data_IF_474288438444
#
_entry.id   IF_474288438444
#
_cell.length_a   1.000
_cell.length_b   1.000
_cell.length_c   1.000
_cell.angle_alpha   90.00
_cell.angle_beta   90.00
_cell.angle_gamma   90.00
#
_symmetry.space_group_name_H-M   'P 1'
#
loop_
_entity.id
_entity.type
_entity.pdbx_description
1 polymer ?
#
# COMPACT_ATOMS: atom_id res chain seq x y z
N UNK A 1 56.29 -1.57 -15.18
CA UNK A 1 55.89 -0.76 -13.87
C UNK A 1 54.92 -0.37 -13.57
N UNK A 2 54.17 -0.95 -12.68
CA UNK A 2 52.42 -0.92 -12.36
C UNK A 2 53.06 -0.79 -10.58
N UNK A 3 52.80 0.73 -10.11
CA UNK A 3 52.73 1.13 -8.99
C UNK A 3 51.66 0.18 -8.32
N UNK A 4 52.30 -0.42 -6.79
CA UNK A 4 50.99 -1.45 -5.86
C UNK A 4 51.05 -0.01 -4.89
N UNK A 5 49.56 0.09 -4.99
CA UNK A 5 48.84 1.37 -3.95
C UNK A 5 48.52 0.38 -3.19
N UNK A 6 48.87 1.64 -2.04
CA UNK A 6 48.73 1.05 -0.28
C UNK A 6 47.40 0.64 0.02
N UNK A 7 47.47 -0.54 0.37
CA UNK A 7 45.88 -1.13 0.93
C UNK A 7 45.55 -0.95 2.18
N UNK A 8 46.43 0.18 2.54
CA UNK A 8 45.49 1.20 4.00
C UNK A 8 44.22 1.97 3.67
N UNK A 9 44.25 2.72 2.22
CA UNK A 9 42.95 3.57 1.86
C UNK A 9 42.05 2.57 1.79
N UNK A 10 41.81 1.29 1.49
CA UNK A 10 40.30 0.53 1.27
C UNK A 10 39.98 0.20 2.76
N UNK A 11 40.74 0.38 3.39
CA UNK A 11 40.33 -0.30 5.01
C UNK A 11 39.29 0.97 5.84
N UNK A 12 39.70 2.06 5.35
CA UNK A 12 39.12 3.64 6.00
C UNK A 12 37.78 3.63 5.26
N UNK A 13 37.92 3.61 3.83
CA UNK A 13 36.56 3.54 3.08
C UNK A 13 35.02 2.48 3.51
N UNK A 14 35.59 1.11 3.68
CA UNK A 14 34.74 0.07 4.19
C UNK A 14 33.80 0.83 5.53
N UNK A 15 35.06 1.44 6.18
CA UNK A 15 34.67 1.22 7.99
C UNK A 15 34.00 2.52 7.92
N UNK A 16 33.79 3.55 6.80
CA UNK A 16 32.85 4.59 6.69
C UNK A 16 31.67 4.61 6.34
N UNK A 17 31.26 3.40 5.45
CA UNK A 17 29.82 2.82 4.68
C UNK A 17 28.99 2.00 6.20
N UNK A 18 29.93 1.71 7.19
CA UNK A 18 28.82 1.14 8.21
C UNK A 18 28.56 1.91 9.14
N UNK A 19 29.18 3.05 9.16
CA UNK A 19 29.09 4.37 10.02
C UNK A 19 27.74 5.70 10.03
N UNK A 20 26.98 5.44 9.10
CA UNK A 20 26.20 5.61 8.97
C UNK A 20 24.38 5.65 9.09
N UNK A 21 24.05 4.14 9.33
CA UNK A 21 22.84 3.67 9.78
C UNK A 21 22.37 4.44 11.29
N UNK A 22 22.19 5.38 11.27
CA UNK A 22 21.45 5.39 12.43
C UNK A 22 20.09 4.77 12.26
N UNK A 23 20.14 4.18 13.73
CA UNK A 23 18.45 3.16 14.02
C UNK A 23 17.77 3.89 14.02
N UNK A 24 17.00 3.73 12.81
CA UNK A 24 15.96 4.47 12.24
C UNK A 24 14.71 4.00 13.09
N UNK A 25 14.04 5.48 13.81
CA UNK A 25 12.85 4.59 14.77
C UNK A 25 11.73 3.70 13.95
N UNK A 26 11.99 2.76 14.90
CA UNK A 26 10.93 1.51 14.65
C UNK A 26 9.25 2.29 14.81
N UNK A 27 8.14 2.31 13.71
CA UNK A 27 6.76 3.14 13.72
C UNK A 27 6.25 1.43 14.40
N UNK A 28 5.30 2.13 15.27
CA UNK A 28 4.18 0.70 15.80
C UNK A 28 3.02 1.26 16.17
N UNK A 29 1.78 0.77 15.54
CA UNK A 29 0.87 1.18 15.38
C UNK A 29 -0.30 0.31 16.42
N UNK A 30 -0.91 0.49 17.42
CA UNK A 30 -1.78 -0.68 18.21
C UNK A 30 -3.16 -0.07 18.39
N UNK A 31 -3.30 0.85 17.67
CA UNK A 31 -4.99 1.49 18.11
C UNK A 31 -5.26 1.96 19.43
N UNK A 32 -4.53 1.54 19.73
CA UNK A 32 -5.13 1.76 21.98
C UNK A 32 -5.51 3.05 21.61
N UNK A 33 -5.02 4.24 21.06
CA UNK A 33 -5.18 5.43 20.84
C UNK A 33 -6.10 5.94 19.79
N UNK A 34 -6.99 5.02 19.16
CA UNK A 34 -7.50 5.16 18.35
C UNK A 34 -6.92 4.78 17.09
N UNK A 35 -7.47 5.90 15.40
CA UNK A 35 -7.07 5.39 14.48
C UNK A 35 -5.29 5.48 14.08
N UNK A 36 -4.58 6.41 14.57
CA UNK A 36 -3.32 6.80 14.21
C UNK A 36 -3.23 7.66 13.13
N UNK A 37 -3.43 7.91 12.10
CA UNK A 37 -3.76 8.32 10.68
C UNK A 37 -4.35 7.14 9.81
N UNK A 38 -4.20 6.42 10.49
CA UNK A 38 -4.81 4.96 9.69
C UNK A 38 -6.78 5.46 9.03
N UNK A 39 -6.74 5.57 7.84
CA UNK A 39 -8.14 5.41 7.09
C UNK A 39 -8.50 4.37 6.43
N UNK A 40 -10.02 3.87 6.83
CA UNK A 40 -10.47 2.57 6.12
C UNK A 40 -10.44 2.81 4.71
N UNK A 41 -11.36 3.62 3.84
CA UNK A 41 -11.97 3.53 2.58
C UNK A 41 -11.11 5.13 2.06
N UNK A 42 -12.05 5.58 0.91
CA UNK A 42 -11.45 7.10 0.33
C UNK A 42 -11.84 8.01 1.01
N UNK A 43 -13.04 8.12 2.07
CA UNK A 43 -13.21 8.81 3.14
C UNK A 43 -13.72 8.75 4.81
N UNK A 44 -13.67 7.59 4.84
CA UNK A 44 -14.05 6.94 6.00
C UNK A 44 -13.47 6.58 7.07
N UNK A 45 -13.89 7.14 8.31
CA UNK A 45 -13.07 7.29 9.35
C UNK A 45 -12.73 5.08 9.59
N UNK A 46 -11.85 5.08 9.86
CA UNK A 46 -11.06 3.33 10.16
C UNK A 46 -11.97 3.16 11.77
N UNK A 47 -12.78 2.27 11.74
CA UNK A 47 -13.46 2.12 12.78
C UNK A 47 -12.59 1.25 13.59
N UNK A 48 -12.59 1.38 14.74
CA UNK A 48 -11.87 1.05 16.19
C UNK A 48 -12.42 0.53 17.32
N UNK A 49 -12.33 -0.71 17.70
CA UNK A 49 -12.81 -0.85 18.30
C UNK A 49 -11.97 -1.69 19.47
N UNK A 50 -11.89 -1.50 20.94
CA UNK A 50 -10.86 -2.29 21.39
C UNK A 50 -9.54 -2.76 21.50
N UNK A 51 -8.81 -1.62 20.71
CA UNK A 51 -7.49 -1.54 20.42
C UNK A 51 -7.22 -2.44 19.00
N UNK A 52 -8.91 -2.77 18.29
CA UNK A 52 -8.44 -3.22 17.08
C UNK A 52 -8.74 -2.36 15.93
N UNK A 53 -8.41 -2.17 14.99
CA UNK A 53 -9.10 -2.01 13.32
C UNK A 53 -9.68 -2.77 12.76
N UNK A 54 -10.70 -2.42 12.44
CA UNK A 54 -11.76 -3.13 11.86
C UNK A 54 -12.20 -2.90 10.03
N UNK A 55 -12.11 -3.61 9.10
CA UNK A 55 -12.46 -3.54 7.73
C UNK A 55 -13.23 -4.32 7.22
N UNK A 56 -14.79 -3.96 7.41
CA UNK A 56 -15.61 -4.57 6.87
C UNK A 56 -16.12 -4.48 5.63
N UNK A 57 -16.30 -5.72 4.65
CA UNK A 57 -16.90 -5.83 3.53
C UNK A 57 -18.18 -5.54 3.75
N UNK A 58 -18.57 -4.87 2.04
CA UNK A 58 -18.03 -4.54 0.75
C UNK A 58 -17.32 -3.43 1.18
N UNK A 59 -15.68 -3.25 0.59
CA UNK A 59 -15.00 -2.40 0.56
C UNK A 59 -15.01 -1.66 -0.63
N UNK A 60 -14.18 -0.25 -0.49
CA UNK A 60 -14.38 0.79 -2.04
C UNK A 60 -13.54 0.18 -3.30
N UNK A 61 -14.37 -0.01 -4.35
CA UNK A 61 -13.72 -0.78 -5.22
C UNK A 61 -13.01 0.55 -5.91
N UNK A 62 -11.80 0.59 -6.27
CA UNK A 62 -10.93 1.64 -6.76
C UNK A 62 -10.66 0.79 -8.14
N UNK A 63 -11.51 1.83 -9.39
CA UNK A 63 -10.99 1.54 -11.20
C UNK A 63 -9.56 2.38 -11.66
N UNK A 64 -9.09 2.90 -10.94
CA UNK A 64 -7.99 4.27 -11.08
C UNK A 64 -6.84 3.26 -11.94
N UNK A 65 -6.91 2.02 -11.64
CA UNK A 65 -5.42 1.26 -12.27
C UNK A 65 -5.71 0.23 -13.03
N UNK A 66 -7.58 0.32 -13.22
CA UNK A 66 -8.52 -1.06 -14.32
C UNK A 66 -7.66 -0.76 -15.38
N UNK A 67 -7.27 -1.92 -16.42
CA UNK A 67 -6.91 -1.97 -17.73
C UNK A 67 -6.83 -0.97 -18.83
N UNK A 68 -6.07 -0.32 -19.37
CA UNK A 68 -4.54 -0.76 -19.42
C UNK A 68 -4.10 -1.44 -18.35
N UNK A 69 -4.12 -0.35 -16.90
CA UNK A 69 -3.56 -0.55 -16.39
C UNK A 69 -3.84 -2.29 -15.36
N UNK A 70 -3.05 -2.63 -13.98
CA UNK A 70 -3.11 -4.08 -14.02
C UNK A 70 -4.35 -4.47 -13.33
N UNK A 71 -5.62 -3.44 -13.36
CA UNK A 71 -6.53 -4.30 -12.70
C UNK A 71 -7.11 -3.48 -11.30
N UNK A 72 -7.93 -3.76 -11.17
CA UNK A 72 -8.97 -3.43 -9.61
C UNK A 72 -8.30 -4.04 -8.34
N UNK A 73 -8.67 -3.42 -7.62
CA UNK A 73 -8.51 -3.12 -6.18
C UNK A 73 -9.29 -2.71 -5.25
N UNK A 74 -9.78 -3.79 -3.89
CA UNK A 74 -10.46 -3.58 -2.83
C UNK A 74 -9.42 -2.66 -2.00
N UNK A 75 -9.54 -1.26 -1.38
CA UNK A 75 -9.21 -0.76 -0.35
C UNK A 75 -9.77 -1.25 0.87
N UNK A 76 -8.66 -1.42 1.67
CA UNK A 76 -9.15 -1.80 3.07
C UNK A 76 -8.55 -0.78 4.53
N UNK A 77 -7.41 -0.14 4.46
CA UNK A 77 -6.50 0.74 5.09
C UNK A 77 -5.64 1.10 4.52
N UNK A 78 -5.49 2.32 4.71
CA UNK A 78 -4.41 3.74 4.15
C UNK A 78 -3.71 4.51 5.10
N UNK A 79 -2.81 4.42 5.03
CA UNK A 79 -1.98 5.79 6.13
C UNK A 79 -1.12 6.45 4.53
N UNK A 80 -1.44 7.85 4.99
CA UNK A 80 -0.80 8.80 4.43
C UNK A 80 1.21 9.02 4.88
N UNK A 81 2.26 9.01 4.36
CA UNK A 81 3.32 9.21 4.69
C UNK A 81 4.03 10.15 4.57
N UNK A 82 3.20 11.56 4.60
CA UNK A 82 3.67 13.05 4.00
C UNK A 82 2.43 14.00 4.66
N UNK A 83 2.80 14.93 5.38
CA UNK A 83 2.08 15.22 6.04
C UNK A 83 0.92 16.56 4.93
N UNK A 84 2.13 17.14 3.98
CA UNK A 84 1.41 17.81 2.91
C UNK A 84 -0.03 16.94 2.09
N UNK A 85 0.14 15.76 2.02
CA UNK A 85 -1.00 14.92 1.70
C UNK A 85 -1.86 14.68 2.11
N UNK A 86 -1.54 14.96 3.60
CA UNK A 86 -3.39 14.65 4.68
C UNK A 86 -4.46 15.88 4.13
N UNK A 87 -5.71 15.52 3.39
CA UNK A 87 -6.59 16.64 3.23
C UNK A 87 -7.38 16.47 4.19
N UNK A 88 -7.67 15.02 4.60
CA UNK A 88 -8.70 14.47 5.06
C UNK A 88 -8.72 15.04 6.87
N UNK A 89 -10.15 15.03 7.27
CA UNK A 89 -10.25 15.51 8.86
C UNK A 89 -10.07 13.79 9.24
N UNK A 90 -10.17 12.79 8.83
CA UNK A 90 -10.19 11.71 9.34
C UNK A 90 -8.77 10.91 9.18
N UNK A 91 -7.63 11.85 9.03
CA UNK A 91 -6.76 11.46 8.83
C UNK A 91 -5.57 12.61 9.79
N UNK A 92 -6.00 13.28 10.11
CA UNK A 92 -5.45 14.12 11.29
C UNK A 92 -5.21 13.16 12.48
N UNK A 93 -3.95 13.12 13.14
CA UNK A 93 -3.38 12.65 14.25
C UNK A 93 -3.05 11.60 13.90
N UNK A 94 -1.91 11.92 12.15
CA UNK A 94 -1.33 10.61 11.80
C UNK A 94 0.11 10.27 12.32
N UNK A 95 0.33 9.77 13.51
CA UNK A 95 1.65 9.47 14.53
C UNK A 95 2.80 8.57 13.20
N UNK A 96 2.79 8.37 12.58
CA UNK A 96 3.87 8.00 10.97
C UNK A 96 4.34 9.56 11.19
N UNK A 97 3.55 9.96 10.68
CA UNK A 97 4.00 12.00 10.31
C UNK A 97 4.48 12.75 11.40
N UNK A 98 4.18 12.57 12.42
CA UNK A 98 4.14 13.64 13.38
C UNK A 98 5.01 12.31 14.61
N UNK A 99 5.56 11.52 14.32
CA UNK A 99 6.64 10.87 14.70
C UNK A 99 7.82 10.95 14.24
N UNK A 100 7.33 11.17 13.13
CA UNK A 100 8.80 11.86 11.94
C UNK A 100 9.83 10.55 11.98
N UNK A 101 8.51 9.66 11.11
CA UNK A 101 8.71 8.23 10.73
C UNK A 101 9.52 8.33 9.02
N UNK A 102 10.70 7.77 9.33
CA UNK A 102 11.36 7.65 7.58
C UNK A 102 10.33 7.22 6.67
N UNK A 103 10.08 7.85 5.15
CA UNK A 103 9.60 7.25 4.04
C UNK A 103 10.24 6.71 3.03
N UNK A 104 12.03 6.47 3.34
CA UNK A 104 12.80 5.59 3.10
C UNK A 104 11.97 4.12 3.24
N UNK A 105 11.60 3.41 2.52
CA UNK A 105 10.99 2.33 2.95
C UNK A 105 12.03 0.86 2.19
N UNK A 106 13.26 1.57 1.46
CA UNK A 106 13.73 -0.08 0.96
C UNK A 106 14.17 -0.78 2.07
N UNK A 107 13.99 -2.09 1.79
CA UNK A 107 14.37 -3.16 2.42
C UNK A 107 13.71 -2.88 4.16
N UNK A 108 12.42 -2.11 4.19
CA UNK A 108 12.42 -2.06 5.76
C UNK A 108 11.29 -3.73 5.62
N UNK A 109 10.93 -3.84 6.82
CA UNK A 109 9.89 -5.09 7.17
C UNK A 109 8.61 -4.46 7.54
N UNK A 110 7.50 -4.55 7.27
CA UNK A 110 6.41 -4.72 7.71
C UNK A 110 5.50 -5.72 8.37
N UNK A 111 5.67 -6.34 9.74
CA UNK A 111 5.12 -6.82 10.34
C UNK A 111 3.11 -6.41 11.01
N UNK A 112 2.46 -6.91 10.45
CA UNK A 112 0.99 -7.11 10.86
C UNK A 112 0.68 -8.33 11.38
N UNK A 113 0.00 -7.82 12.71
CA UNK A 113 -0.95 -8.61 13.90
C UNK A 113 -2.47 -8.53 13.05
N UNK A 114 -2.63 -9.81 12.16
CA UNK A 114 -4.15 -9.78 11.96
C UNK A 114 -5.24 -11.20 11.87
N UNK A 115 -6.46 -11.16 11.85
CA UNK A 115 -6.72 -12.02 11.50
C UNK A 115 -8.15 -11.75 10.60
N UNK A 116 -9.12 -12.71 10.30
CA UNK A 116 -10.31 -12.09 9.60
C UNK A 116 -10.97 -13.80 9.12
N UNK A 117 -12.31 -13.35 8.31
CA UNK A 117 -13.19 -14.04 7.84
C UNK A 117 -13.61 -13.42 6.49
N UNK A 118 -13.23 -13.71 5.55
CA UNK A 118 -13.04 -13.26 3.93
C UNK A 118 -13.47 -14.23 2.99
N UNK A 119 -14.33 -14.08 2.06
CA UNK A 119 -14.88 -14.91 1.17
C UNK A 119 -13.89 -14.02 -0.06
N UNK A 120 -12.86 -14.81 -0.34
CA UNK A 120 -11.66 -13.39 -1.14
C UNK A 120 -11.86 -13.25 -3.07
N UNK A 121 -13.10 -14.00 -3.52
CA UNK A 121 -12.78 -14.80 -4.43
C UNK A 121 -11.55 -14.90 -5.62
N UNK A 122 -10.44 -15.22 -4.97
CA UNK A 122 -9.33 -15.54 -5.44
C UNK A 122 -8.08 -13.96 -5.74
N UNK A 123 -8.45 -12.88 -4.99
CA UNK A 123 -7.91 -11.53 -4.46
C UNK A 123 -7.37 -12.31 -3.21
N UNK A 124 -5.99 -11.45 -2.90
CA UNK A 124 -4.75 -11.58 -1.69
C UNK A 124 -5.23 -10.48 -1.10
N UNK A 125 -4.57 -10.39 0.25
CA UNK A 125 -4.26 -9.16 1.06
C UNK A 125 -2.86 -8.83 0.86
N UNK A 126 -2.62 -7.61 -0.01
CA UNK A 126 -1.56 -7.75 -0.19
C UNK A 126 -1.20 -5.72 -0.12
N UNK A 127 0.23 -5.46 0.10
CA UNK A 127 0.70 -3.82 0.72
C UNK A 127 0.85 -3.27 -0.89
N UNK A 128 0.26 -2.00 -0.63
CA UNK A 128 0.26 -0.81 -1.82
C UNK A 128 1.38 -0.24 -1.48
N UNK A 129 2.32 0.31 -2.19
CA UNK A 129 3.15 1.68 -1.85
C UNK A 129 2.93 2.89 -2.83
N UNK A 130 2.75 4.04 -2.54
CA UNK A 130 2.60 4.97 -3.54
C UNK A 130 3.71 6.06 -3.87
N UNK A 131 3.94 6.36 -4.75
CA UNK A 131 4.80 7.31 -4.57
C UNK A 131 4.71 8.58 -5.74
N UNK A 132 4.98 9.86 -5.58
CA UNK A 132 5.69 10.64 -7.02
C UNK A 132 6.79 10.65 -7.00
N UNK A 133 7.25 10.20 -8.24
CA UNK A 133 8.48 9.93 -9.02
C UNK A 133 8.77 11.43 -10.06
N UNK A 134 9.91 11.73 -10.58
CA UNK A 134 9.75 12.65 -11.69
C UNK A 134 9.26 11.97 -12.89
N UNK A 135 8.70 10.89 -12.99
CA UNK A 135 8.49 10.60 -14.01
C UNK A 135 6.17 10.25 -13.88
N UNK A 136 6.47 9.65 -12.83
CA UNK A 136 4.54 9.70 -12.45
C UNK A 136 3.92 9.50 -11.13
N UNK A 137 2.86 9.53 -11.25
CA UNK A 137 2.65 8.98 -9.84
C UNK A 137 2.44 7.61 -9.55
N UNK A 138 3.60 6.99 -8.61
CA UNK A 138 4.03 5.21 -9.17
C UNK A 138 2.74 4.34 -7.82
N UNK A 139 2.67 3.80 -8.58
CA UNK A 139 1.66 2.68 -7.21
C UNK A 139 2.16 0.99 -7.57
N UNK A 140 2.56 0.09 -6.73
CA UNK A 140 2.99 -1.17 -7.21
C UNK A 140 2.72 -1.55 -5.82
N UNK A 141 2.08 -3.10 -6.22
CA UNK A 141 1.39 -3.99 -5.17
C UNK A 141 2.55 -4.99 -5.28
N UNK A 142 2.93 -5.42 -3.65
CA UNK A 142 3.70 -6.42 -3.19
C UNK A 142 2.95 -7.66 -4.05
N UNK A 143 2.87 -8.22 -4.56
CA UNK A 143 2.02 -9.39 -5.00
C UNK A 143 3.06 -11.15 -5.02
N UNK A 144 4.08 -10.38 -4.65
CA UNK A 144 5.51 -12.18 -4.56
C UNK A 144 5.29 -12.20 -2.60
N UNK A 145 4.81 -11.36 -1.96
CA UNK A 145 4.46 -11.78 -0.65
C UNK A 145 2.73 -10.97 -0.31
N UNK A 146 1.55 -12.06 -0.48
CA UNK A 146 0.60 -11.84 0.04
C UNK A 146 0.47 -12.33 1.83
N UNK A 147 -0.17 -11.53 2.32
CA UNK A 147 -0.82 -11.37 3.72
C UNK A 147 -1.80 -12.72 3.74
N UNK A 148 -1.77 -13.74 4.61
CA UNK A 148 -2.77 -15.06 4.91
C UNK A 148 -3.83 -14.55 5.70
N UNK A 149 -5.09 -14.73 5.34
CA UNK A 149 -6.53 -14.40 6.10
C UNK A 149 -6.50 -15.40 6.86
N UNK A 150 -6.66 -15.62 8.71
CA UNK A 150 -6.55 -16.64 9.01
C UNK A 150 -7.79 -15.99 10.05
N UNK A 151 -8.66 -17.28 11.11
CA UNK A 151 -9.56 -16.84 11.72
C UNK A 151 -8.64 -16.79 13.11
N UNK A 152 -7.40 -16.84 13.64
CA UNK A 152 -7.01 -16.39 14.68
C UNK A 152 -5.85 -15.58 14.15
N UNK A 153 -5.79 -15.40 15.81
CA UNK A 153 -4.25 -13.48 15.33
C UNK A 153 -3.09 -14.67 14.61
N UNK A 154 -2.80 -13.87 13.39
CA UNK A 154 -1.31 -14.44 13.51
C UNK A 154 -0.15 -13.10 12.93
N UNK A 155 1.16 -12.84 13.59
CA UNK A 155 1.15 -12.12 12.99
C UNK A 155 2.51 -12.48 11.62
N UNK A 156 2.41 -11.61 10.42
CA UNK A 156 3.19 -11.73 9.36
C UNK A 156 3.86 -10.84 8.71
N UNK A 157 5.21 -10.95 8.87
CA UNK A 157 6.03 -9.94 8.05
C UNK A 157 6.13 -10.27 6.63
N UNK A 158 6.20 -9.17 5.82
CA UNK A 158 6.50 -8.78 4.53
C UNK A 158 8.35 -7.79 4.22
N UNK A 159 8.78 -7.66 3.11
CA UNK A 159 9.84 -7.42 3.32
C UNK A 159 9.77 -6.68 1.79
N UNK A 160 9.94 -4.95 1.85
CA UNK A 160 9.82 -4.00 0.79
C UNK A 160 11.23 -4.09 0.03
N UNK A 161 11.73 -5.39 0.03
CA UNK A 161 12.87 -5.63 -1.09
C UNK A 161 12.66 -4.80 -2.64
N UNK A 162 13.75 -4.44 -3.00
CA UNK A 162 14.06 -3.42 -4.66
C UNK A 162 13.76 -4.48 -5.51
N UNK A 163 13.30 -5.40 -5.80
CA UNK A 163 13.30 -6.66 -6.64
C UNK A 163 12.39 -7.00 -7.61
N UNK A 164 11.94 -6.17 -8.68
CA UNK A 164 10.94 -5.60 -9.22
C UNK A 164 9.83 -6.87 -9.53
N UNK A 165 10.55 -8.26 -9.60
CA UNK A 165 9.67 -10.02 -9.24
C UNK A 165 8.52 -9.77 -8.84
N UNK A 166 8.84 -9.23 -7.51
CA UNK A 166 7.93 -9.15 -6.01
C UNK A 166 6.68 -8.56 -6.38
N UNK A 167 6.72 -7.22 -7.35
CA UNK A 167 5.92 -5.99 -7.22
C UNK A 167 5.15 -5.84 -8.52
N UNK A 168 3.69 -5.78 -8.75
CA UNK A 168 3.25 -5.71 -10.02
C UNK A 168 3.04 -4.39 -9.75
N UNK A 169 3.71 -3.19 -10.84
CA UNK A 169 2.86 -1.93 -11.29
C UNK A 169 1.47 -1.84 -11.74
N UNK A 170 0.88 -0.78 -10.80
CA UNK A 170 -0.72 -1.16 -11.19
C UNK A 170 -0.98 -0.05 -12.23
N UNK A 171 0.24 0.78 -12.63
CA UNK A 171 0.05 1.41 -13.99
C UNK A 171 -1.40 2.39 -13.95
N UNK A 172 -2.55 2.37 -14.73
CA UNK A 172 -3.52 3.44 -14.75
C UNK A 172 -4.28 2.89 -15.89
N UNK A 173 -5.84 3.34 -15.55
CA UNK A 173 -6.43 3.23 -16.38
C UNK A 173 -6.26 4.65 -17.55
N UNK A 174 -7.42 4.33 -18.92
CA UNK A 174 -6.82 5.90 -19.57
C UNK A 174 -6.99 6.55 -19.40
N UNK A 175 -8.13 6.67 -18.25
CA UNK A 175 -8.49 8.60 -17.83
C UNK A 175 -8.10 8.90 -16.67
N UNK A 176 -6.85 7.98 -16.30
CA UNK A 176 -5.99 8.32 -15.32
C UNK A 176 -4.19 8.31 -15.71
N UNK A 177 -4.07 8.21 -16.89
CA UNK A 177 -2.66 7.87 -17.34
C UNK A 177 -1.70 9.24 -17.66
N UNK A 178 -2.29 10.85 -16.76
CA UNK A 178 -2.28 12.12 -16.62
C UNK A 178 -1.30 12.04 -15.35
N UNK A 179 -2.03 11.39 -14.31
CA UNK A 179 -1.92 11.03 -13.10
C UNK A 179 -1.02 9.85 -12.49
N UNK A 180 -1.13 8.46 -12.98
CA UNK A 180 -1.00 7.10 -12.64
C UNK A 180 0.01 6.86 -13.48
N UNK A 181 1.06 6.11 -13.28
CA UNK A 181 2.06 5.17 -14.28
C UNK A 181 3.18 4.16 -13.77
N UNK A 182 4.09 3.98 -14.26
CA UNK A 182 4.93 2.43 -13.53
C UNK A 182 6.80 3.70 -13.75
N UNK A 183 7.27 2.90 -12.84
CA UNK A 183 8.48 3.75 -12.57
C UNK A 183 9.51 2.51 -11.93
N UNK A 184 10.61 3.13 -12.13
CA UNK A 184 11.40 1.73 -11.37
C UNK A 184 10.90 1.46 -9.73
N UNK A 185 10.67 0.67 -9.09
CA UNK A 185 10.69 0.06 -7.79
C UNK A 185 11.44 0.64 -6.43
N UNK A 186 12.79 0.57 -6.81
CA UNK A 186 13.75 0.79 -6.24
C UNK A 186 13.85 2.55 -5.92
N UNK A 187 13.24 3.36 -6.90
CA UNK A 187 12.98 4.96 -6.68
C UNK A 187 11.83 5.02 -5.84
N UNK A 188 10.52 4.23 -6.12
CA UNK A 188 9.40 4.19 -5.05
C UNK A 188 9.91 4.36 -3.50
N UNK A 189 10.58 3.04 -3.36
CA UNK A 189 10.86 2.90 -1.94
C UNK A 189 12.02 3.55 -1.31
N UNK A 190 12.84 4.14 -1.99
CA UNK A 190 13.26 5.24 -1.58
C UNK A 190 12.89 6.34 -1.08
N UNK A 191 11.58 6.78 -1.01
CA UNK A 191 11.18 7.69 -0.67
C UNK A 191 9.29 7.39 -1.16
N UNK A 192 8.70 6.65 -0.47
CA UNK A 192 7.17 6.59 -0.49
C UNK A 192 6.51 7.14 0.05
N UNK A 193 6.17 8.79 -0.26
CA UNK A 193 5.93 10.20 -0.34
C UNK A 193 4.41 10.21 -0.37
N UNK A 194 3.48 9.59 -0.48
CA UNK A 194 1.93 9.21 -0.57
C UNK A 194 1.70 8.62 0.51
N UNK A 195 1.56 7.58 0.26
CA UNK A 195 1.10 6.71 1.39
C UNK A 195 1.41 5.10 1.21
N UNK A 196 0.87 4.57 2.09
CA UNK A 196 1.08 2.70 2.03
C UNK A 196 -0.57 2.26 2.27
N UNK A 197 -0.79 1.30 1.90
CA UNK A 197 -2.48 0.52 2.03
C UNK A 197 -2.39 -0.62 2.21
N UNK A 198 -2.93 -1.20 2.84
CA UNK A 198 -3.60 -2.64 2.77
C UNK A 198 -4.74 -2.41 1.74
N UNK A 199 -5.00 -3.47 0.74
CA UNK A 199 -6.05 -3.75 -0.40
C UNK A 199 -6.13 -5.16 -0.22
N UNK A 200 -7.15 -5.55 -0.95
CA UNK A 200 -7.38 -6.97 -1.80
C UNK A 200 -6.75 -6.59 -3.08
N UNK A 201 -6.45 -7.49 -3.54
CA UNK A 201 -5.94 -7.50 -5.11
C UNK A 201 -5.23 -9.09 -5.59
N UNK A 202 -5.56 -9.26 -7.15
CA UNK A 202 -6.28 -8.68 -8.10
C UNK A 202 -7.99 -9.17 -7.67
N UNK A 203 -8.59 -7.97 -8.27
CA UNK A 203 -10.21 -8.39 -8.42
C UNK A 203 -10.57 -8.87 -9.32
N UNK A 204 -11.62 -9.70 -9.53
CA UNK A 204 -12.36 -9.99 -10.62
C UNK A 204 -13.89 -9.27 -10.95
N UNK A 205 -13.81 -8.17 -11.86
CA UNK A 205 -14.95 -7.06 -11.89
C UNK A 205 -15.85 -7.55 -12.68
N UNK A 206 -16.93 -7.86 -13.02
CA UNK A 206 -17.85 -8.19 -13.53
C UNK A 206 -18.90 -6.98 -13.60
N UNK A 207 -19.38 -6.33 -14.91
CA UNK A 207 -20.51 -6.06 -14.97
C UNK A 207 -21.66 -6.22 -15.07
N UNK A 208 -22.81 -5.35 -14.45
CA UNK A 208 -24.23 -5.95 -14.34
C UNK A 208 -24.90 -5.23 -15.67
N UNK A 209 -24.91 -6.25 -16.63
CA UNK A 209 -25.47 -6.12 -17.60
C UNK A 209 -24.43 -5.97 -19.09
N UNK A 210 -25.05 -5.62 -19.78
CA UNK A 210 -24.38 -5.02 -21.47
C UNK A 210 -23.42 -3.54 -20.89
N UNK A 211 -22.29 -3.81 -20.95
CA UNK A 211 -21.17 -2.34 -20.79
C UNK A 211 -20.38 -2.63 -22.02
N UNK A 212 -20.06 -1.48 -22.38
CA UNK A 212 -19.70 -1.21 -23.76
C UNK A 212 -18.40 -0.43 -23.34
N UNK A 213 -16.64 -1.40 -23.81
CA UNK A 213 -16.21 -0.33 -23.73
C UNK A 213 -15.75 -0.44 -21.24
N UNK A 214 -15.84 -1.46 -20.80
CA UNK A 214 -16.22 -1.01 -19.31
C UNK A 214 -14.52 -0.21 -18.67
N UNK A 215 -13.52 -0.54 -19.46
CA UNK A 215 -12.02 -0.34 -19.05
C UNK A 215 -12.21 1.25 -19.11
N UNK A 216 -13.12 2.26 -19.97
CA UNK A 216 -13.00 3.39 -19.97
C UNK A 216 -14.12 3.85 -18.70
N UNK A 217 -15.05 3.39 -18.32
CA UNK A 217 -16.21 3.65 -17.32
C UNK A 217 -15.20 3.61 -16.01
N UNK A 218 -15.89 3.91 -14.94
CA UNK A 218 -15.96 3.47 -13.07
C UNK A 218 -16.33 2.52 -12.85
N UNK A 219 -15.81 1.19 -12.85
CA UNK A 219 -16.92 0.19 -12.19
C UNK A 219 -17.21 0.63 -10.72
N UNK A 220 -18.67 -0.03 -10.38
CA UNK A 220 -18.98 -0.05 -8.88
C UNK A 220 -18.89 1.25 -8.57
N UNK A 221 -18.96 2.75 -8.81
CA UNK A 221 -18.99 3.82 -8.20
C UNK A 221 -19.35 4.99 -9.20
N UNK A 222 -20.45 5.14 -8.11
CA UNK A 222 -21.01 6.50 -8.86
C UNK A 222 -20.15 8.00 -8.50
N UNK A 223 -19.56 8.59 -9.35
CA UNK A 223 -18.54 9.74 -9.21
C UNK A 223 -19.49 10.48 -10.14
N UNK A 224 -20.27 12.46 -9.67
CA UNK A 224 -20.87 12.82 -10.64
C UNK A 224 -20.44 13.41 -12.08
N UNK A 225 -18.59 13.42 -11.84
CA UNK A 225 -18.21 13.56 -13.04
C UNK A 225 -17.69 12.87 -13.98
N UNK A 226 -17.52 11.20 -13.33
CA UNK A 226 -17.85 10.67 -14.26
C UNK A 226 -18.03 8.97 -14.57
N UNK A 227 -18.30 8.94 -16.18
CA UNK A 227 -19.72 8.00 -16.35
C UNK A 227 -18.70 6.44 -15.74
N UNK A 228 -20.07 5.75 -15.00
CA UNK A 228 -20.18 4.65 -13.93
C UNK A 228 -20.66 3.71 -14.89
N UNK A 229 -20.37 1.77 -14.10
CA UNK A 229 -21.00 1.10 -14.61
C UNK A 229 -21.77 0.29 -13.00
N UNK A 230 -22.74 -0.39 -12.96
CA UNK A 230 -23.05 -1.08 -11.90
C UNK A 230 -22.24 -2.64 -12.26
N UNK A 231 -21.76 -3.30 -11.06
CA UNK A 231 -21.32 -4.55 -11.12
C UNK A 231 -21.67 -5.56 -10.16
N UNK A 232 -21.30 -6.70 -9.98
CA UNK A 232 -22.16 -7.91 -9.80
C UNK A 232 -21.19 -8.47 -8.49
N UNK A 233 -22.06 -7.79 -7.33
CA UNK A 233 -21.01 -7.87 -6.15
C UNK A 233 -20.74 -8.91 -5.66
N UNK A 234 -21.23 -10.36 -5.78
CA UNK A 234 -20.89 -11.70 -6.02
C UNK A 234 -20.00 -12.67 -6.16
N UNK A 235 -19.27 -11.64 -7.43
CA UNK A 235 -17.67 -11.74 -7.37
C UNK A 235 -16.57 -10.66 -6.55
N UNK A 236 -17.34 -10.08 -5.82
CA UNK A 236 -16.19 -9.19 -5.48
C UNK A 236 -16.09 -9.70 -3.74
N UNK A 237 -14.88 -9.28 -2.96
CA UNK A 237 -14.37 -9.88 -1.89
C UNK A 237 -15.37 -9.34 -0.47
N UNK A 238 -16.41 -10.17 0.08
CA UNK A 238 -16.89 -9.60 1.28
C UNK A 238 -16.49 -10.31 2.66
N UNK A 239 -16.45 -9.55 3.43
CA UNK A 239 -16.04 -10.54 5.03
C UNK A 239 -15.65 -9.37 5.97
N UNK A 240 -14.76 -9.92 6.67
CA UNK A 240 -14.05 -8.70 7.62
C UNK A 240 -12.72 -9.14 8.19
N UNK A 241 -12.10 -7.99 7.66
CA UNK A 241 -10.38 -8.67 8.35
C UNK A 241 -10.43 -7.28 9.97
N UNK A 242 -9.82 -7.97 10.56
CA UNK A 242 -9.28 -7.38 11.82
C UNK A 242 -7.55 -7.32 11.80
N UNK A 243 -7.26 -5.63 12.31
CA UNK A 243 -5.83 -5.28 12.37
C UNK A 243 -5.47 -5.23 13.97
N UNK A 244 -4.74 -6.02 14.74
CA UNK A 244 -4.48 -5.83 15.84
C UNK A 244 -3.10 -4.62 16.03
N UNK A 245 -2.15 -4.81 15.22
CA UNK A 245 -1.20 -3.93 15.12
C UNK A 245 -0.22 -4.20 13.98
N UNK A 246 0.30 -2.63 13.26
CA UNK A 246 1.47 -2.70 12.27
C UNK A 246 2.45 -2.52 12.86
N UNK A 247 3.60 -2.67 12.32
CA UNK A 247 4.81 -2.64 12.83
C UNK A 247 5.91 -2.26 11.35
N UNK A 248 6.87 -0.97 11.90
CA UNK A 248 7.19 -1.10 10.18
C UNK A 248 9.20 -0.60 11.14
N UNK A 249 9.92 -1.48 10.30
CA UNK A 249 11.24 -1.74 10.97
C UNK A 249 12.01 -1.44 10.21
N UNK A 250 13.20 -0.98 9.87
CA UNK A 250 14.09 -0.59 9.03
C UNK A 250 15.30 -1.17 9.30
N UNK A 251 16.02 -1.39 7.70
CA UNK A 251 17.82 -1.68 8.20
C UNK A 251 18.61 -0.87 9.09
#
# INVERSE_FOLDING_TARGET
>A
MIAAMPMRVFLVLILAAAALAADRKVYLETFDNGPGGWVANRYHPLPIWDGVAYCFGPWYLDSHHAPPGAGYLNMLMYLYTRGDRIRSEVARGNRFVEGGFSTNLTNATITVRMRGDIETHGAEVVLLVQAKTPKTTANFVLTGQPLRITRDWSDQTITLDPDPWQWTCLGARESRRDVYGCDDIATVLADVNIDIMLVLFPLKVVPVGDVREPHKLRAGQDYPEEPSYEVRQEFLPKGLLMVDSIRIAYP
#
